data_IF_831886737934
#
_entry.id   IF_831886737934
#
_cell.length_a   1.000
_cell.length_b   1.000
_cell.length_c   1.000
_cell.angle_alpha   90.00
_cell.angle_beta   90.00
_cell.angle_gamma   90.00
#
_symmetry.space_group_name_H-M   'P 1'
#
loop_
_entity.id
_entity.type
_entity.pdbx_description
1 polymer ?
#
# COMPACT_ATOMS: atom_id res chain seq x y z
N UNK A 1 40.63 13.46 2.54
CA UNK A 1 39.48 12.74 1.94
C UNK A 1 38.42 12.09 2.32
N UNK A 2 38.19 11.97 3.33
CA UNK A 2 37.30 10.91 4.53
C UNK A 2 35.67 11.95 4.09
N UNK A 3 35.53 12.99 3.60
CA UNK A 3 34.44 14.04 4.24
C UNK A 3 32.98 13.42 2.64
N UNK A 4 33.41 12.98 1.84
CA UNK A 4 32.98 12.64 0.83
C UNK A 4 31.98 11.44 0.72
N UNK A 5 32.50 10.21 1.28
CA UNK A 5 31.34 9.20 1.50
C UNK A 5 30.34 9.22 2.63
N UNK A 6 30.80 10.02 3.54
CA UNK A 6 29.55 9.86 4.75
C UNK A 6 28.79 10.68 4.53
N UNK A 7 28.61 11.98 3.40
CA UNK A 7 27.31 12.36 3.13
C UNK A 7 26.85 11.90 2.21
N UNK A 8 27.47 10.91 1.27
CA UNK A 8 26.59 10.13 0.20
C UNK A 8 25.91 9.01 1.01
N UNK A 9 26.36 8.67 1.96
CA UNK A 9 25.60 7.54 2.99
C UNK A 9 24.60 8.05 3.44
N UNK A 10 24.57 8.92 4.12
CA UNK A 10 23.24 9.82 5.40
C UNK A 10 22.17 10.10 3.94
N UNK A 11 22.54 10.24 2.53
CA UNK A 11 21.39 10.64 1.82
C UNK A 11 20.96 9.18 1.46
N UNK A 12 21.59 8.29 0.76
CA UNK A 12 20.91 6.84 0.72
C UNK A 12 19.64 6.42 1.64
N UNK A 13 20.19 6.88 3.12
CA UNK A 13 19.62 6.43 4.26
C UNK A 13 18.44 7.21 4.40
N UNK A 14 18.32 8.57 3.92
CA UNK A 14 17.10 9.39 3.78
C UNK A 14 16.24 8.86 3.13
N UNK A 15 16.53 8.38 1.43
CA UNK A 15 15.81 8.09 0.44
C UNK A 15 15.28 6.79 0.78
N UNK A 16 15.95 5.62 1.37
CA UNK A 16 15.26 4.77 1.58
C UNK A 16 14.15 4.48 2.75
N UNK A 17 14.32 5.55 3.80
CA UNK A 17 12.96 5.82 4.66
C UNK A 17 11.72 6.46 4.02
N UNK A 18 12.35 7.25 3.14
CA UNK A 18 11.22 8.47 2.63
C UNK A 18 10.64 7.44 1.61
N UNK A 19 11.19 6.77 0.94
CA UNK A 19 10.29 5.73 0.32
C UNK A 19 9.57 4.21 1.38
N UNK A 20 10.35 3.99 2.10
CA UNK A 20 9.53 3.74 3.21
C UNK A 20 7.93 4.51 3.37
N UNK A 21 8.04 5.48 4.35
CA UNK A 21 7.03 6.10 4.16
C UNK A 21 5.91 6.79 3.11
N UNK A 22 6.72 6.83 1.90
CA UNK A 22 5.30 6.74 1.34
C UNK A 22 4.70 5.53 1.23
N UNK A 23 5.48 4.19 1.33
CA UNK A 23 4.80 2.93 0.71
C UNK A 23 3.71 3.09 2.44
N UNK A 24 4.37 3.24 3.57
CA UNK A 24 2.97 3.54 4.72
C UNK A 24 2.17 4.22 4.25
N UNK A 25 2.21 5.87 3.89
CA UNK A 25 1.51 6.15 3.20
C UNK A 25 -0.12 5.92 2.21
N UNK A 26 0.92 4.88 1.23
CA UNK A 26 0.13 3.67 0.23
C UNK A 26 -0.23 2.82 0.89
N UNK A 27 -0.25 2.37 1.53
CA UNK A 27 -1.01 1.73 2.05
C UNK A 27 -2.29 1.67 3.33
N UNK A 28 -2.22 3.10 3.74
CA UNK A 28 -3.45 4.03 4.61
C UNK A 28 -4.08 3.69 3.37
N UNK A 29 -4.02 4.52 2.49
CA UNK A 29 -4.90 4.73 1.12
C UNK A 29 -5.53 3.74 0.73
N UNK A 30 -5.19 2.79 0.72
CA UNK A 30 -5.21 1.11 -0.29
C UNK A 30 -6.21 0.28 1.07
N UNK A 31 -5.91 0.67 2.73
CA UNK A 31 -6.75 0.51 3.80
C UNK A 31 -7.95 1.17 3.75
N UNK A 32 -8.37 2.12 3.57
CA UNK A 32 -9.47 3.02 3.12
C UNK A 32 -10.36 2.98 1.66
N UNK A 33 -9.81 2.44 0.78
CA UNK A 33 -10.23 1.76 -0.15
C UNK A 33 -11.04 0.25 0.06
N UNK A 34 -10.03 -0.41 0.83
CA UNK A 34 -10.74 -2.13 1.68
C UNK A 34 -11.94 -1.80 2.42
N UNK A 35 -11.97 -0.73 3.21
CA UNK A 35 -12.92 -0.62 3.88
C UNK A 35 -14.21 -0.26 3.26
N UNK A 36 -14.15 0.84 2.06
CA UNK A 36 -15.28 1.21 1.37
C UNK A 36 -15.55 0.39 0.68
N UNK A 37 -15.11 -0.77 0.15
CA UNK A 37 -15.89 -2.03 -0.59
C UNK A 37 -15.85 -2.94 0.23
N UNK A 38 -15.75 -3.05 1.33
CA UNK A 38 -15.48 -4.48 2.48
C UNK A 38 -14.89 -5.78 2.34
N UNK A 39 -13.75 -4.99 1.64
CA UNK A 39 -12.59 -6.26 0.99
C UNK A 39 -11.89 -6.75 2.51
N UNK A 40 -12.47 -7.87 2.91
CA UNK A 40 -11.92 -7.82 4.60
C UNK A 40 -10.26 -8.41 4.45
N UNK A 41 -10.15 -9.53 3.42
CA UNK A 41 -8.67 -10.10 3.48
C UNK A 41 -7.81 -8.67 2.93
N UNK A 42 -7.88 -8.09 2.38
CA UNK A 42 -7.33 -6.78 1.57
C UNK A 42 -7.13 -5.89 3.13
N UNK A 43 -8.13 -5.58 3.42
CA UNK A 43 -8.01 -4.64 5.03
C UNK A 43 -7.12 -5.31 5.93
N UNK A 44 -7.30 -6.29 6.28
CA UNK A 44 -6.32 -7.51 7.25
C UNK A 44 -4.71 -7.36 6.78
N UNK A 45 -5.09 -7.77 5.51
CA UNK A 45 -3.17 -7.91 4.98
C UNK A 45 -2.64 -6.28 5.31
N UNK A 46 -3.48 -5.12 5.02
CA UNK A 46 -3.01 -4.02 4.77
C UNK A 46 -2.90 -3.35 6.56
N UNK A 47 -3.63 -3.47 7.50
CA UNK A 47 -3.43 -3.77 8.63
C UNK A 47 -2.24 -4.71 8.90
N UNK A 48 -2.03 -5.81 8.92
CA UNK A 48 -0.36 -6.00 9.12
C UNK A 48 0.74 -5.70 8.74
N UNK A 49 0.72 -5.35 7.18
CA UNK A 49 1.59 -4.60 6.89
C UNK A 49 1.91 -3.08 7.60
N UNK A 50 0.69 -2.13 8.04
CA UNK A 50 0.88 -0.98 9.14
C UNK A 50 1.51 -1.04 10.22
N UNK A 51 0.56 -2.29 10.86
CA UNK A 51 1.34 -2.59 11.90
C UNK A 51 2.84 -3.04 12.31
N UNK A 52 3.29 -3.66 11.10
CA UNK A 52 4.91 -3.89 11.16
C UNK A 52 5.75 -2.53 10.93
N UNK A 53 4.84 -2.14 10.07
CA UNK A 53 5.48 -0.32 9.76
C UNK A 53 5.70 0.44 10.88
N UNK A 54 4.39 0.46 11.74
CA UNK A 54 4.82 1.61 12.86
C UNK A 54 5.69 1.27 13.61
N UNK A 55 5.56 -0.41 14.07
CA UNK A 55 6.98 -0.63 14.90
C UNK A 55 8.46 -0.53 14.24
N UNK A 56 8.37 -0.78 13.37
CA UNK A 56 9.92 -0.32 12.52
C UNK A 56 9.95 1.41 12.78
N UNK A 57 8.90 1.94 12.66
CA UNK A 57 9.11 3.77 12.46
C UNK A 57 9.61 3.91 14.12
N UNK A 58 8.68 3.31 14.76
CA UNK A 58 9.17 3.84 16.76
C UNK A 58 10.22 3.07 16.97
N UNK A 59 10.75 1.83 16.26
CA UNK A 59 12.59 1.58 16.43
C UNK A 59 13.12 2.57 16.21
N UNK A 60 13.05 3.22 15.09
CA UNK A 60 13.71 4.27 14.65
C UNK A 60 13.96 5.66 15.27
N UNK A 61 12.41 6.05 15.55
CA UNK A 61 12.24 6.70 16.51
C UNK A 61 13.00 6.88 18.18
N UNK A 62 12.35 5.77 18.48
CA UNK A 62 13.01 5.45 19.95
C UNK A 62 15.03 5.16 19.94
N UNK A 63 15.15 4.58 19.11
CA UNK A 63 17.30 4.74 18.95
C UNK A 63 17.76 6.23 19.11
N UNK A 64 17.16 7.09 17.67
CA UNK A 64 17.42 8.35 17.95
C UNK A 64 17.19 9.42 19.39
N UNK A 65 15.90 8.93 20.16
CA UNK A 65 15.83 9.68 21.37
C UNK A 65 16.86 8.93 22.53
N UNK A 66 17.66 7.79 22.46
CA UNK A 66 18.55 7.22 23.02
C UNK A 66 19.86 7.20 22.63
N UNK A 67 20.32 7.75 21.57
CA UNK A 67 21.48 7.82 20.64
C UNK A 67 21.83 9.43 20.89
N UNK A 68 20.40 10.30 21.00
CA UNK A 68 20.55 11.66 20.92
C UNK A 68 20.80 11.98 19.56
N UNK A 69 20.52 11.27 18.31
CA UNK A 69 21.10 11.70 16.63
C UNK A 69 19.50 11.75 16.01
N UNK A 70 20.29 12.32 14.81
CA UNK A 70 19.10 12.16 13.74
C UNK A 70 19.43 10.71 12.84
N UNK A 71 20.17 9.79 13.21
CA UNK A 71 20.45 8.97 12.08
C UNK A 71 19.61 7.60 12.36
N UNK A 72 19.11 7.06 11.08
CA UNK A 72 18.68 6.22 10.35
C UNK A 72 19.08 4.92 10.47
N UNK A 73 18.53 3.74 11.38
CA UNK A 73 19.26 3.11 11.79
C UNK A 73 18.38 2.00 10.40
N UNK A 74 19.49 1.82 9.40
CA UNK A 74 18.77 0.71 7.98
C UNK A 74 18.19 -0.64 8.10
N UNK A 75 19.04 -1.03 9.40
CA UNK A 75 18.36 -2.42 9.90
C UNK A 75 17.16 -2.31 10.02
N UNK A 76 15.88 -1.44 10.36
CA UNK A 76 14.70 -1.63 11.10
C UNK A 76 13.79 -1.67 9.32
N UNK A 77 14.58 -0.56 8.36
CA UNK A 77 13.76 -0.13 7.31
C UNK A 77 13.84 -0.78 5.56
N UNK A 78 15.41 -1.43 5.44
CA UNK A 78 15.99 -2.11 4.67
C UNK A 78 16.77 -2.96 4.89
N UNK A 79 15.96 -3.84 3.78
CA UNK A 79 17.37 -5.49 4.26
C UNK A 79 17.55 -5.95 2.74
N UNK A 80 18.84 -5.86 2.25
CA UNK A 80 19.11 -6.51 1.06
C UNK A 80 19.02 -8.02 1.28
N UNK A 81 18.61 -9.03 -0.09
CA UNK A 81 18.55 -10.08 -0.12
C UNK A 81 19.53 -11.08 0.83
N UNK A 82 20.83 -11.08 1.11
CA UNK A 82 21.48 -11.67 1.62
C UNK A 82 21.69 -11.79 3.15
N UNK A 83 20.79 -11.34 3.51
CA UNK A 83 20.73 -10.38 5.23
C UNK A 83 19.68 -11.52 5.90
N UNK A 84 19.93 -11.49 7.07
CA UNK A 84 19.01 -12.79 8.16
C UNK A 84 17.55 -11.58 8.65
N UNK A 85 16.42 -11.82 7.54
CA UNK A 85 15.37 -11.70 7.54
C UNK A 85 14.94 -11.32 9.14
N UNK A 86 14.98 -10.06 9.11
CA UNK A 86 14.13 -9.75 10.33
C UNK A 86 12.53 -9.87 10.03
N UNK A 87 11.95 -10.99 10.01
CA UNK A 87 10.61 -11.29 10.41
C UNK A 87 10.01 -9.96 11.01
N UNK A 88 8.57 -9.99 10.98
CA UNK A 88 7.81 -9.26 11.88
C UNK A 88 7.77 -9.80 13.50
N UNK A 89 7.58 -10.84 13.74
CA UNK A 89 7.49 -11.35 14.75
C UNK A 89 9.14 -11.10 15.34
N UNK A 90 10.20 -10.47 14.88
CA UNK A 90 11.64 -10.27 15.39
C UNK A 90 11.23 -8.90 15.45
N UNK A 91 10.54 -8.06 14.77
CA UNK A 91 10.15 -6.19 15.03
C UNK A 91 9.85 -5.84 16.09
N UNK A 92 8.43 -6.94 16.18
CA UNK A 92 7.23 -6.65 17.84
C UNK A 92 8.25 -7.11 18.87
N UNK A 93 9.16 -8.24 18.47
CA UNK A 93 10.29 -8.81 19.94
C UNK A 93 11.00 -7.48 20.10
N UNK A 94 11.40 -6.55 19.45
CA UNK A 94 12.43 -5.51 19.45
C UNK A 94 11.77 -4.29 19.83
N UNK A 95 10.14 -4.12 19.89
CA UNK A 95 10.00 -3.14 20.09
C UNK A 95 8.95 -2.92 21.18
N UNK A 96 8.92 -4.63 22.06
CA UNK A 96 8.71 -4.99 23.41
C UNK A 96 9.69 -5.25 24.27
N UNK A 97 11.22 -5.17 23.58
CA UNK A 97 12.06 -4.88 24.40
C UNK A 97 12.79 -3.65 25.06
N UNK A 98 12.58 -3.03 23.77
CA UNK A 98 13.06 -0.97 23.63
C UNK A 98 11.41 -0.44 24.66
N UNK A 99 10.57 -1.29 25.09
CA UNK A 99 9.36 -0.96 25.72
C UNK A 99 8.43 0.16 25.25
N UNK A 100 8.38 0.08 23.79
CA UNK A 100 7.98 1.12 22.59
C UNK A 100 6.22 0.19 23.17
N UNK A 101 5.86 -1.00 22.98
CA UNK A 101 4.88 -1.64 23.43
C UNK A 101 4.61 -2.29 24.48
N UNK A 102 3.76 -2.31 25.29
CA UNK A 102 3.55 -3.78 26.23
C UNK A 102 3.09 -4.69 25.98
N UNK A 103 3.53 -5.55 26.82
CA UNK A 103 3.13 -7.16 27.07
C UNK A 103 1.90 -7.54 26.05
N UNK A 104 0.86 -6.70 26.44
CA UNK A 104 -0.46 -7.16 26.30
C UNK A 104 -0.53 -6.94 24.65
N UNK A 105 0.01 -5.69 24.54
CA UNK A 105 -0.04 -5.34 22.63
C UNK A 105 0.58 -6.38 22.10
N UNK A 106 1.98 -6.76 22.04
CA UNK A 106 3.16 -7.63 22.06
C UNK A 106 2.35 -9.01 22.02
N UNK A 107 1.39 -9.22 22.53
CA UNK A 107 0.89 -10.55 22.84
C UNK A 107 -0.29 -10.73 21.78
N UNK A 108 -1.02 -9.68 21.55
CA UNK A 108 -2.33 -9.11 20.61
C UNK A 108 -1.81 -9.18 19.33
N UNK A 109 -0.80 -8.29 18.70
CA UNK A 109 -0.08 -8.08 17.57
C UNK A 109 0.63 -9.99 17.18
N UNK A 110 1.07 -10.62 17.95
CA UNK A 110 1.19 -11.74 17.60
C UNK A 110 0.17 -12.84 17.15
N UNK A 111 -0.91 -12.84 18.10
CA UNK A 111 -2.00 -13.40 18.05
C UNK A 111 -2.79 -13.10 16.17
N UNK A 112 -3.04 -11.77 16.47
CA UNK A 112 -3.28 -11.38 14.76
C UNK A 112 -2.55 -11.31 13.71
N UNK A 113 -1.39 -11.94 14.11
CA UNK A 113 -0.25 -12.51 12.88
C UNK A 113 -0.46 -13.89 12.67
N UNK A 114 -0.66 -14.64 13.55
CA UNK A 114 -1.29 -16.30 13.66
C UNK A 114 -2.25 -16.09 12.74
N UNK A 115 -3.59 -15.24 13.03
CA UNK A 115 -4.59 -15.28 12.13
C UNK A 115 -4.15 -15.41 10.75
N UNK A 116 -3.57 -13.96 10.37
CA UNK A 116 -3.28 -13.38 9.16
C UNK A 116 -2.40 -14.99 8.30
N UNK A 117 -1.51 -15.65 9.07
CA UNK A 117 -0.77 -16.44 8.33
C UNK A 117 -1.73 -17.67 8.09
N UNK A 118 -2.98 -18.11 8.62
CA UNK A 118 -4.12 -18.73 8.60
C UNK A 118 -4.78 -18.45 7.64
N UNK A 119 -4.61 -16.87 7.59
CA UNK A 119 -6.14 -16.14 6.26
C UNK A 119 -4.94 -16.34 5.09
N UNK A 120 -3.85 -16.12 5.03
CA UNK A 120 -3.06 -15.94 3.60
C UNK A 120 -2.36 -16.99 3.13
N UNK A 121 -2.09 -18.00 4.03
CA UNK A 121 -0.98 -19.27 3.68
C UNK A 121 -2.46 -20.85 3.38
N UNK A 122 -3.20 -20.61 4.19
CA UNK A 122 -3.57 -22.05 4.89
C UNK A 122 -5.47 -21.47 4.63
N UNK A 123 -6.07 -20.45 3.61
CA UNK A 123 -7.34 -20.29 3.61
C UNK A 123 -7.79 -21.22 3.21
N UNK A 124 -7.40 -22.22 2.37
CA UNK A 124 -8.54 -23.60 1.56
C UNK A 124 -8.58 -24.46 3.09
N UNK A 125 -7.37 -24.72 3.35
CA UNK A 125 -7.32 -25.61 4.47
C UNK A 125 -7.53 -25.17 5.98
N UNK A 126 -8.00 -24.12 5.97
CA UNK A 126 -8.29 -23.65 7.77
C UNK A 126 -9.86 -23.86 8.23
N UNK A 127 -10.41 -23.73 8.61
CA UNK A 127 -11.72 -23.68 8.99
C UNK A 127 -12.31 -22.23 9.35
N UNK A 128 -11.97 -21.21 8.64
CA UNK A 128 -11.77 -19.49 8.98
C UNK A 128 -12.92 -19.47 7.69
N UNK A 129 -13.82 -19.06 8.37
CA UNK A 129 -14.95 -18.12 8.20
C UNK A 129 -14.84 -16.92 7.48
N UNK A 130 -15.07 -16.35 5.99
CA UNK A 130 -15.24 -15.22 6.10
C UNK A 130 -15.54 -13.75 7.02
N UNK A 131 -16.79 -14.36 7.04
CA UNK A 131 -17.37 -13.18 8.31
C UNK A 131 -16.88 -12.83 9.24
N UNK A 132 -15.89 -13.78 9.95
CA UNK A 132 -15.19 -13.96 11.36
C UNK A 132 -13.95 -12.83 10.99
N UNK A 133 -13.55 -12.45 9.24
CA UNK A 133 -12.34 -11.25 9.73
C UNK A 133 -12.99 -9.70 9.80
N UNK A 134 -14.32 -9.83 9.70
CA UNK A 134 -14.88 -8.38 9.78
C UNK A 134 -14.57 -8.86 11.45
N UNK A 135 -14.63 -9.08 12.61
CA UNK A 135 -13.71 -9.05 14.38
C UNK A 135 -12.47 -8.66 14.06
N UNK A 136 -11.78 -9.71 12.90
CA UNK A 136 -10.27 -9.57 13.12
C UNK A 136 -10.20 -7.99 12.79
N UNK A 137 -10.45 -7.76 12.17
CA UNK A 137 -10.40 -6.50 11.52
C UNK A 137 -10.59 -5.23 12.28
N UNK A 138 -11.33 -5.48 13.02
CA UNK A 138 -12.04 -4.48 14.12
C UNK A 138 -10.48 -4.35 15.12
N UNK A 139 -10.14 -5.86 15.34
CA UNK A 139 -8.94 -6.00 16.47
C UNK A 139 -8.44 -5.20 16.04
N UNK A 140 -7.95 -5.83 14.50
CA UNK A 140 -6.63 -5.20 13.79
C UNK A 140 -6.45 -3.42 14.18
N UNK A 141 -8.16 -2.72 13.84
CA UNK A 141 -7.84 -1.27 14.16
C UNK A 141 -7.75 -0.37 15.43
N UNK A 142 -8.07 -1.51 16.52
CA UNK A 142 -7.36 -1.10 18.14
C UNK A 142 -6.13 -0.88 18.20
N UNK A 143 -5.65 -2.09 17.61
CA UNK A 143 -4.02 -2.09 17.57
C UNK A 143 -3.23 -1.01 16.79
N UNK A 144 -4.17 -0.34 15.92
CA UNK A 144 -3.54 0.59 14.73
C UNK A 144 -3.48 2.15 15.03
N UNK A 145 -4.52 1.80 16.74
CA UNK A 145 -5.00 3.15 16.91
C UNK A 145 -4.15 2.93 18.11
N UNK A 146 -4.16 2.34 19.19
CA UNK A 146 -2.51 2.00 19.83
C UNK A 146 -1.09 2.78 19.71
N UNK A 147 -0.76 1.74 17.84
CA UNK A 147 0.47 2.04 17.82
C UNK A 147 0.56 3.68 16.95
N UNK A 148 -0.43 4.44 16.55
CA UNK A 148 -0.37 5.32 15.87
C UNK A 148 0.00 6.22 16.83
N UNK A 149 -1.16 6.63 18.74
CA UNK A 149 -0.85 7.52 19.63
C UNK A 149 0.90 6.66 19.90
N UNK A 150 1.25 5.83 20.16
CA UNK A 150 2.64 5.23 20.77
C UNK A 150 3.42 5.69 19.22
N UNK A 151 3.05 5.70 18.29
CA UNK A 151 4.63 6.91 17.24
C UNK A 151 4.26 8.64 17.29
N UNK A 152 2.73 8.82 17.76
CA UNK A 152 2.57 10.34 18.21
C UNK A 152 3.41 10.73 19.45
N UNK A 153 3.68 9.62 20.46
CA UNK A 153 4.00 10.18 21.36
C UNK A 153 5.91 10.66 21.26
N UNK A 154 6.18 9.28 20.44
CA UNK A 154 7.77 9.65 20.38
C UNK A 154 7.86 10.56 19.70
N UNK A 155 7.15 11.15 18.55
CA UNK A 155 7.13 12.03 17.57
C UNK A 155 7.57 13.65 18.19
N UNK A 156 6.15 13.48 19.32
CA UNK A 156 6.11 14.52 20.47
C UNK A 156 7.44 14.74 21.27
N UNK A 157 8.11 13.70 21.77
CA UNK A 157 9.36 13.70 22.68
C UNK A 157 10.54 14.22 22.03
N UNK A 158 10.45 13.82 20.11
CA UNK A 158 11.43 14.15 19.72
C UNK A 158 11.49 15.43 19.75
N UNK A 159 10.47 15.94 19.14
CA UNK A 159 10.44 17.46 19.03
C UNK A 159 10.75 18.41 20.41
N UNK A 160 10.01 17.65 21.64
CA UNK A 160 10.45 18.63 22.84
C UNK A 160 11.32 18.80 23.49
N UNK A 161 12.67 17.62 23.10
CA UNK A 161 13.81 17.49 23.16
C UNK A 161 14.08 18.31 22.51
N UNK A 162 14.13 18.30 20.83
CA UNK A 162 15.21 18.88 20.22
C UNK A 162 16.27 17.80 19.70
N UNK A 163 15.77 16.60 19.27
CA UNK A 163 16.31 14.92 19.29
C UNK A 163 15.41 14.59 18.19
N UNK A 164 16.44 14.00 17.01
CA UNK A 164 15.99 12.81 16.17
C UNK A 164 15.50 13.71 14.93
N UNK A 165 14.53 13.34 13.79
CA UNK A 165 14.59 13.42 12.52
C UNK A 165 13.30 14.37 12.95
N UNK A 166 11.99 14.63 14.08
CA UNK A 166 10.94 15.05 13.80
C UNK A 166 11.02 16.48 14.28
N UNK A 167 10.67 17.44 13.44
CA UNK A 167 10.80 18.48 14.00
C UNK A 167 9.37 19.38 13.57
N UNK A 168 9.49 20.21 14.55
CA UNK A 168 8.46 20.95 15.12
C UNK A 168 7.84 22.38 13.53
N UNK A 169 7.38 22.38 12.65
CA UNK A 169 7.25 23.30 11.60
C UNK A 169 5.75 23.05 11.00
N UNK A 170 5.76 24.00 9.86
CA UNK A 170 4.42 24.33 9.14
C UNK A 170 5.08 23.71 7.99
N UNK A 171 4.36 22.60 7.69
CA UNK A 171 4.48 22.12 6.17
C UNK A 171 4.48 22.99 5.54
N UNK A 172 5.78 23.10 4.56
CA UNK A 172 5.66 23.50 3.61
C UNK A 172 5.07 22.79 1.88
N UNK A 173 5.31 23.49 0.96
CA UNK A 173 4.56 23.04 0.02
C UNK A 173 5.76 22.01 -1.10
N UNK A 174 7.14 22.37 -0.42
CA UNK A 174 8.02 21.28 -0.59
C UNK A 174 8.02 20.01 0.35
N UNK A 175 7.36 20.06 1.45
CA UNK A 175 7.15 18.76 2.46
C UNK A 175 6.03 17.77 1.55
N UNK A 176 4.94 18.91 1.05
CA UNK A 176 4.32 17.36 0.64
C UNK A 176 4.44 16.56 0.04
N UNK A 177 4.63 14.96 0.74
CA UNK A 177 4.62 14.32 -0.02
C UNK A 177 3.29 13.77 -0.91
N UNK A 178 3.41 13.30 -2.29
CA UNK A 178 2.72 13.28 -3.12
C UNK A 178 1.19 12.78 -2.77
N UNK A 179 0.17 13.99 -3.45
CA UNK A 179 -0.92 13.95 -2.60
C UNK A 179 -1.81 12.56 -2.95
N UNK A 180 -2.60 12.11 -2.72
CA UNK A 180 -3.58 10.76 -2.79
C UNK A 180 -4.15 11.23 -4.22
N UNK A 181 -4.11 12.54 -5.25
CA UNK A 181 -4.02 12.81 -6.42
C UNK A 181 -3.38 12.26 -7.28
N UNK A 182 -1.95 12.45 -6.26
CA UNK A 182 -0.93 12.51 -7.47
C UNK A 182 -0.03 11.25 -7.52
N UNK A 183 -0.21 10.00 -6.26
CA UNK A 183 -0.16 8.21 -6.54
C UNK A 183 -1.02 8.39 -7.37
N UNK A 184 -2.05 8.38 -6.84
CA UNK A 184 -3.37 8.16 -8.29
C UNK A 184 -3.25 7.70 -9.12
N UNK A 185 -2.49 9.56 -10.07
CA UNK A 185 -2.40 9.50 -11.42
C UNK A 185 -0.88 8.76 -12.02
N UNK A 186 -0.23 8.37 -10.96
CA UNK A 186 0.82 7.71 -11.24
C UNK A 186 0.77 6.09 -11.35
N UNK A 187 -0.37 5.58 -10.55
CA UNK A 187 -0.66 4.30 -10.90
C UNK A 187 -1.92 4.43 -12.33
N UNK A 188 -2.57 5.17 -12.25
CA UNK A 188 -3.21 5.06 -13.30
C UNK A 188 -2.40 5.15 -14.71
N UNK A 189 -1.43 6.22 -14.71
CA UNK A 189 -0.38 6.11 -15.81
C UNK A 189 0.40 4.92 -16.49
N UNK A 190 0.84 4.33 -15.23
CA UNK A 190 1.18 2.71 -15.40
C UNK A 190 0.61 1.97 -15.65
N UNK A 191 -0.54 1.85 -15.44
CA UNK A 191 -1.51 0.63 -15.65
C UNK A 191 -1.77 0.68 -17.31
N UNK A 192 -1.81 2.10 -17.83
CA UNK A 192 -2.41 2.73 -19.03
C UNK A 192 -1.37 2.21 -20.56
N UNK A 193 0.14 2.56 -19.73
CA UNK A 193 1.33 2.14 -20.43
C UNK A 193 1.53 0.85 -20.60
N UNK A 194 0.98 -0.05 -19.28
CA UNK A 194 1.50 -1.28 -19.15
C UNK A 194 0.17 -1.80 -20.43
N UNK A 195 -0.99 -1.28 -20.38
CA UNK A 195 -1.90 -2.01 -21.29
C UNK A 195 -1.36 -1.85 -22.76
N UNK A 196 -1.30 -0.76 -23.05
CA UNK A 196 -0.83 -0.15 -24.55
C UNK A 196 0.27 -1.06 -24.59
N UNK A 197 1.55 -0.99 -24.23
CA UNK A 197 2.76 -2.34 -24.83
C UNK A 197 1.92 -3.65 -24.47
N UNK A 198 0.90 -3.97 -24.03
CA UNK A 198 0.45 -5.64 -24.31
C UNK A 198 -0.08 -5.71 -25.58
N UNK A 199 -0.57 -4.47 -25.99
CA UNK A 199 -1.69 -4.43 -27.11
C UNK A 199 -0.88 -4.02 -28.08
N UNK A 200 0.08 -3.29 -28.41
CA UNK A 200 0.96 -3.18 -29.49
C UNK A 200 0.30 -1.59 -29.60
N UNK A 201 -0.02 -0.70 -28.97
CA UNK A 201 -0.51 0.36 -29.09
C UNK A 201 0.62 1.48 -28.57
N UNK A 202 0.81 2.53 -29.20
CA UNK A 202 1.10 3.62 -28.72
C UNK A 202 0.87 4.61 -27.37
N UNK A 203 -0.38 4.90 -27.76
CA UNK A 203 -1.86 5.75 -26.84
C UNK A 203 -2.75 5.14 -26.14
N UNK A 204 -3.87 5.54 -25.67
CA UNK A 204 -5.11 5.23 -24.98
C UNK A 204 -5.78 5.64 -26.18
N UNK A 205 -5.65 6.75 -26.97
CA UNK A 205 -6.11 7.09 -27.84
C UNK A 205 -6.50 5.95 -29.15
N UNK A 206 -5.41 5.40 -29.23
CA UNK A 206 -5.05 4.22 -30.18
C UNK A 206 -5.50 3.10 -30.13
N UNK A 207 -5.52 2.49 -28.58
CA UNK A 207 -7.01 1.61 -27.84
C UNK A 207 -8.11 1.41 -28.45
N UNK A 208 -8.53 2.96 -28.20
CA UNK A 208 -10.15 3.25 -28.71
C UNK A 208 -10.18 2.85 -29.94
N UNK A 209 -9.28 3.96 -30.63
CA UNK A 209 -9.76 3.91 -32.31
C UNK A 209 -9.43 2.31 -32.83
N UNK A 210 -8.71 1.80 -32.30
CA UNK A 210 -7.81 0.19 -32.47
C UNK A 210 -9.09 -1.16 -32.03
N UNK A 211 -9.80 -0.52 -31.13
CA UNK A 211 -11.09 -1.53 -30.62
C UNK A 211 -12.35 -0.79 -31.68
N UNK A 212 -12.43 0.13 -31.62
CA UNK A 212 -13.65 0.91 -32.38
C UNK A 212 -13.18 0.59 -33.89
N UNK A 213 -12.44 0.27 -34.70
CA UNK A 213 -12.11 -0.29 -36.04
C UNK A 213 -12.74 -1.47 -35.94
N UNK A 214 -12.35 -2.32 -35.17
CA UNK A 214 -12.54 -3.65 -34.65
C UNK A 214 -13.80 -4.41 -34.48
N UNK A 215 -14.69 -2.76 -34.35
CA UNK A 215 -16.46 -3.20 -33.74
C UNK A 215 -16.64 -3.64 -32.18
N UNK A 216 -15.19 -3.56 -31.20
CA UNK A 216 -15.43 -3.87 -30.09
C UNK A 216 -15.82 -2.60 -29.20
N UNK A 217 -16.38 -1.54 -29.72
CA UNK A 217 -16.39 -0.75 -28.83
C UNK A 217 -17.92 0.01 -29.60
N UNK A 218 -19.32 0.05 -28.73
CA UNK A 218 -20.64 0.69 -29.84
C UNK A 218 -20.90 1.73 -28.88
N UNK A 219 -21.06 2.90 -29.27
CA UNK A 219 -22.35 3.72 -28.41
C UNK A 219 -23.62 3.48 -28.32
N UNK A 220 -23.40 3.29 -26.63
CA UNK A 220 -24.51 3.26 -25.69
C UNK A 220 -25.78 3.92 -26.37
N UNK A 221 -27.22 3.70 -27.17
CA UNK A 221 -27.99 4.82 -27.48
C UNK A 221 -28.34 5.62 -26.58
N UNK A 222 -28.66 5.37 -25.15
CA UNK A 222 -29.39 6.04 -24.14
C UNK A 222 -28.18 6.84 -23.64
N UNK A 223 -26.91 6.87 -23.00
CA UNK A 223 -25.93 7.84 -22.19
C UNK A 223 -25.01 7.72 -23.23
N UNK A 224 -24.92 7.78 -24.54
CA UNK A 224 -23.93 8.11 -25.73
C UNK A 224 -22.37 7.54 -25.18
N UNK A 225 -22.34 6.87 -23.95
CA UNK A 225 -20.92 6.56 -23.68
C UNK A 225 -20.70 5.24 -24.58
N UNK A 226 -19.32 4.98 -24.39
CA UNK A 226 -18.70 3.82 -25.85
C UNK A 226 -19.16 2.47 -24.37
N UNK A 227 -19.82 1.88 -24.86
CA UNK A 227 -20.31 0.14 -24.59
C UNK A 227 -19.89 -0.78 -25.36
N UNK A 228 -18.26 -1.07 -24.26
CA UNK A 228 -18.41 -2.36 -24.97
C UNK A 228 -19.38 -3.45 -24.97
N UNK A 229 -20.27 -3.59 -26.44
CA UNK A 229 -21.14 -4.97 -26.47
C UNK A 229 -20.33 -6.27 -26.36
N UNK A 230 -20.87 -7.40 -25.70
CA UNK A 230 -20.32 -8.61 -25.66
C UNK A 230 -18.83 -9.03 -26.19
N UNK A 231 -17.83 -8.82 -25.46
CA UNK A 231 -16.37 -9.37 -25.85
C UNK A 231 -16.64 -10.45 -27.01
N UNK A 232 -16.64 -10.65 -27.84
CA UNK A 232 -16.68 -12.05 -28.77
C UNK A 232 -15.38 -12.66 -28.35
N UNK A 233 -15.32 -13.49 -27.22
CA UNK A 233 -14.12 -14.00 -26.75
C UNK A 233 -14.03 -15.14 -27.91
N UNK A 234 -14.34 -15.60 -29.36
CA UNK A 234 -13.90 -15.83 -30.71
C UNK A 234 -12.99 -15.20 -31.45
N UNK A 235 -13.34 -13.86 -31.37
CA UNK A 235 -12.63 -12.81 -32.04
C UNK A 235 -11.24 -12.68 -31.26
N UNK A 236 -11.28 -12.33 -30.08
CA UNK A 236 -10.05 -12.78 -29.46
C UNK A 236 -8.89 -13.55 -29.60
N UNK A 237 -9.92 -14.79 -29.40
CA UNK A 237 -8.75 -15.66 -29.70
C UNK A 237 -7.93 -16.15 -31.04
N UNK A 238 -8.71 -15.76 -32.01
CA UNK A 238 -8.28 -15.60 -33.44
C UNK A 238 -6.95 -14.66 -33.45
N UNK A 239 -7.17 -13.60 -32.65
CA UNK A 239 -5.84 -12.36 -32.87
C UNK A 239 -4.94 -13.44 -31.33
N UNK A 240 -3.62 -13.60 -31.88
CA UNK A 240 -2.86 -14.43 -31.12
C UNK A 240 -1.99 -13.45 -29.59
N UNK A 241 -2.96 -12.02 -29.22
CA UNK A 241 -3.04 -11.42 -28.40
C UNK A 241 -3.25 -12.35 -27.10
N UNK A 242 -2.02 -12.66 -26.25
CA UNK A 242 -2.73 -13.31 -24.91
C UNK A 242 -3.11 -12.25 -23.87
N UNK A 243 -4.16 -11.44 -23.74
CA UNK A 243 -4.84 -10.40 -23.03
C UNK A 243 -5.13 -10.76 -21.81
N UNK A 244 -4.28 -10.95 -20.38
CA UNK A 244 -4.74 -11.67 -19.32
C UNK A 244 -5.58 -10.21 -18.46
N UNK A 245 -6.95 -10.52 -18.11
CA UNK A 245 -7.57 -9.47 -16.77
C UNK A 245 -7.50 -8.22 -17.61
N UNK A 246 -8.63 -7.96 -18.90
CA UNK A 246 -9.75 -6.98 -19.04
C UNK A 246 -10.36 -6.82 -18.46
N UNK A 247 -11.30 -7.68 -16.94
CA UNK A 247 -12.31 -7.53 -16.13
C UNK A 247 -12.27 -6.53 -15.41
N UNK A 248 -10.88 -6.36 -15.11
CA UNK A 248 -10.10 -5.31 -13.39
C UNK A 248 -10.43 -3.67 -14.05
N UNK A 249 -10.29 -3.48 -15.47
CA UNK A 249 -10.22 -2.35 -15.74
C UNK A 249 -12.00 -1.47 -16.52
N UNK A 250 -12.93 -2.10 -15.81
CA UNK A 250 -14.37 -2.14 -16.38
C UNK A 250 -15.19 -1.92 -15.35
N UNK A 251 -15.38 -0.51 -15.14
CA UNK A 251 -16.41 -0.04 -14.38
C UNK A 251 -17.82 0.15 -14.21
N UNK A 252 -19.06 -0.36 -13.80
CA UNK A 252 -20.26 -0.87 -14.25
C UNK A 252 -20.81 0.97 -14.08
N UNK A 253 -21.88 1.31 -15.03
CA UNK A 253 -22.39 2.64 -15.51
C UNK A 253 -23.58 2.61 -14.45
N UNK A 254 -23.48 3.86 -13.76
CA UNK A 254 -24.64 4.15 -12.66
C UNK A 254 -25.88 4.37 -13.10
N UNK A 255 -25.84 4.79 -13.99
CA UNK A 255 -27.50 5.22 -14.85
C UNK A 255 -27.97 4.60 -14.93
N UNK A 256 -29.63 5.05 -14.27
CA UNK A 256 -30.52 3.98 -14.70
C UNK A 256 -30.85 3.40 -15.40
N UNK A 257 -30.74 1.99 -15.28
CA UNK A 257 -31.60 0.77 -16.21
C UNK A 257 -30.03 0.61 -17.28
N UNK A 258 -28.72 0.94 -16.90
CA UNK A 258 -27.85 0.68 -18.07
C UNK A 258 -26.85 -0.47 -17.54
N UNK A 259 -26.99 -1.38 -17.35
CA UNK A 259 -25.76 -2.72 -17.45
C UNK A 259 -24.28 -2.35 -17.76
N UNK A 260 -23.96 -1.51 -18.32
CA UNK A 260 -23.06 -0.70 -19.71
C UNK A 260 -21.86 -0.60 -18.71
N UNK A 261 -20.66 -1.61 -19.13
CA UNK A 261 -19.27 -1.33 -18.81
C UNK A 261 -18.35 -0.27 -18.93
N UNK A 262 -17.96 0.92 -18.04
CA UNK A 262 -17.36 1.93 -18.28
C UNK A 262 -16.25 1.85 -18.18
N UNK A 263 -15.18 2.10 -19.33
CA UNK A 263 -13.75 2.33 -19.10
C UNK A 263 -13.42 3.27 -17.63
N UNK A 264 -12.54 2.82 -17.32
CA UNK A 264 -12.51 4.23 -16.33
C UNK A 264 -11.10 5.14 -16.88
#
# INVERSE_FOLDING_TARGET
>A
MSKISDKTSKNNDLEKFQNFLRAFGAARLLLQRAHEHGSLIEGLVLYAALADGFCRICLVLKEQLEKKNEDINQKYIYQHEDESNFNERKIYGLALDKKIIDKNLFKELNTLYDIRNKVIHRFFISEVEYTHLEIVCTRYEKVYDQLYKITYNLESEQIKQGIGMTISGKYTEKDKIETRSDVFKKIKSGSERNLAKTLGCASVEEIIEFGSKRGFFKKCKECKHLKIEHFDHKALQRTKTKVHNLDTYLSTCKSRDCSCKKYR
#
